data_IF_036245726128
#
_entry.id   IF_036245726128
#
_cell.length_a   1.000
_cell.length_b   1.000
_cell.length_c   1.000
_cell.angle_alpha   90.00
_cell.angle_beta   90.00
_cell.angle_gamma   90.00
#
_symmetry.space_group_name_H-M   'P 1'
#
loop_
_entity.id
_entity.type
_entity.pdbx_description
1 polymer ?
#
# COMPACT_ATOMS: atom_id res chain seq x y z
N UNK A 1 5.74 -3.12 -12.58
CA UNK A 1 4.35 -3.37 -13.96
C UNK A 1 4.41 -4.60 -14.80
N UNK A 2 5.03 -5.63 -15.13
CA UNK A 2 4.09 -6.76 -15.61
C UNK A 2 3.49 -7.45 -14.97
N UNK A 3 3.69 -7.61 -13.44
CA UNK A 3 2.74 -8.71 -12.43
C UNK A 3 1.15 -7.33 -13.20
N UNK A 4 1.11 -6.28 -13.14
CA UNK A 4 0.01 -5.62 -13.24
C UNK A 4 -0.69 -6.07 -14.50
N UNK A 5 0.22 -5.99 -15.62
CA UNK A 5 -0.08 -6.16 -17.03
C UNK A 5 -0.93 -7.41 -16.98
N UNK A 6 -0.16 -8.48 -16.33
CA UNK A 6 -0.47 -9.74 -16.29
C UNK A 6 -1.72 -10.40 -15.53
N UNK A 7 -2.16 -9.60 -14.25
CA UNK A 7 -2.92 -10.03 -13.58
C UNK A 7 -4.47 -9.10 -14.37
N UNK A 8 -4.43 -7.65 -15.05
CA UNK A 8 -5.15 -7.32 -15.85
C UNK A 8 -5.85 -7.75 -17.01
N UNK A 9 -5.09 -8.61 -17.72
CA UNK A 9 -5.41 -9.39 -19.05
C UNK A 9 -6.03 -10.91 -18.23
N UNK A 10 -5.51 -11.63 -17.41
CA UNK A 10 -6.27 -12.73 -16.55
C UNK A 10 -7.76 -11.97 -16.46
N UNK A 11 -7.94 -10.90 -15.54
CA UNK A 11 -9.10 -10.15 -15.23
C UNK A 11 -9.78 -10.10 -16.58
N UNK A 12 -9.40 -9.25 -17.80
CA UNK A 12 -10.34 -9.50 -18.93
C UNK A 12 -11.04 -10.31 -19.44
N UNK A 13 -9.67 -11.35 -19.67
CA UNK A 13 -10.04 -12.62 -20.47
C UNK A 13 -10.29 -13.88 -20.04
N UNK A 14 -10.43 -14.30 -18.51
CA UNK A 14 -11.05 -15.34 -17.71
C UNK A 14 -11.74 -14.82 -17.01
N UNK A 15 -12.04 -13.83 -16.74
CA UNK A 15 -13.13 -13.51 -15.99
C UNK A 15 -14.30 -12.29 -16.14
N UNK A 16 -13.43 -12.36 -17.56
CA UNK A 16 -14.93 -11.27 -18.58
C UNK A 16 -15.11 -9.60 -17.65
N UNK A 17 -14.43 -9.11 -17.10
CA UNK A 17 -14.79 -8.36 -16.22
C UNK A 17 -14.66 -6.97 -17.45
N UNK A 18 -15.91 -6.49 -17.32
CA UNK A 18 -16.21 -5.45 -18.19
C UNK A 18 -16.00 -4.20 -17.54
N UNK A 19 -14.55 -3.41 -17.56
CA UNK A 19 -13.75 -2.29 -17.17
C UNK A 19 -14.30 -1.25 -18.43
N UNK A 20 -14.54 0.48 -18.25
CA UNK A 20 -13.96 0.96 -19.22
C UNK A 20 -12.57 1.13 -19.51
N UNK A 21 -11.88 1.78 -20.59
CA UNK A 21 -10.47 1.82 -20.58
C UNK A 21 -9.73 2.47 -19.67
N UNK A 22 -10.35 3.79 -19.44
CA UNK A 22 -9.94 4.81 -18.34
C UNK A 22 -9.72 4.49 -16.70
N UNK A 23 -10.90 3.54 -16.25
CA UNK A 23 -10.88 2.69 -15.26
C UNK A 23 -9.37 1.27 -15.56
N UNK A 24 -9.13 0.68 -16.30
CA UNK A 24 -8.33 0.32 -16.20
C UNK A 24 -6.87 1.10 -16.28
N UNK A 25 -6.77 2.02 -16.85
CA UNK A 25 -5.36 2.98 -16.69
C UNK A 25 -5.57 3.86 -15.24
N UNK A 26 -7.06 3.97 -14.91
CA UNK A 26 -6.43 4.49 -13.47
C UNK A 26 -6.20 3.79 -12.43
N UNK A 27 -6.76 2.69 -12.46
CA UNK A 27 -6.13 1.41 -11.52
C UNK A 27 -4.77 1.00 -11.33
N UNK A 28 -4.49 1.02 -12.39
CA UNK A 28 -3.06 0.70 -12.97
C UNK A 28 -2.00 2.13 -12.46
N UNK A 29 -2.46 2.97 -12.42
CA UNK A 29 -1.95 4.24 -12.14
C UNK A 29 -1.74 4.19 -10.53
N UNK A 30 -2.87 3.91 -10.00
CA UNK A 30 -2.75 4.12 -8.30
C UNK A 30 -2.46 2.75 -7.94
N UNK A 31 -2.49 1.82 -8.43
CA UNK A 31 -1.82 0.55 -8.03
C UNK A 31 0.04 0.88 -8.19
N UNK A 32 0.54 1.35 -9.09
CA UNK A 32 1.72 2.30 -9.36
C UNK A 32 2.24 3.42 -8.04
N UNK A 33 0.67 4.11 -7.90
CA UNK A 33 1.39 5.11 -6.40
C UNK A 33 1.49 4.25 -5.39
N UNK A 34 0.17 3.07 -5.00
CA UNK A 34 0.44 2.54 -3.96
C UNK A 34 2.03 1.72 -3.20
N UNK A 35 2.33 1.63 -4.91
CA UNK A 35 3.37 0.14 -4.47
C UNK A 35 4.58 1.12 -4.14
N UNK A 36 4.95 2.50 -4.31
CA UNK A 36 6.09 3.59 -4.19
C UNK A 36 6.26 3.68 -2.82
N UNK A 37 4.65 3.98 -2.04
CA UNK A 37 4.20 3.56 -0.38
C UNK A 37 4.77 2.66 0.06
N UNK A 38 4.42 1.43 0.00
CA UNK A 38 5.14 0.05 0.24
C UNK A 38 6.30 -0.07 0.24
N UNK A 39 7.12 0.43 -1.10
CA UNK A 39 9.06 0.51 -1.16
C UNK A 39 9.25 1.58 -0.05
N UNK A 40 8.47 2.53 0.32
CA UNK A 40 8.96 3.39 1.47
C UNK A 40 9.25 2.67 1.88
N UNK A 41 7.89 1.80 2.75
CA UNK A 41 7.62 0.99 4.30
C UNK A 41 8.84 -0.11 4.20
N UNK A 42 9.24 -0.65 3.13
CA UNK A 42 10.32 -1.98 2.56
C UNK A 42 11.38 -1.22 2.93
N UNK A 43 11.72 -0.37 2.63
CA UNK A 43 13.17 0.48 2.70
C UNK A 43 13.25 1.30 4.88
N UNK A 44 12.62 1.30 4.96
CA UNK A 44 12.62 1.70 6.89
C UNK A 44 12.45 -0.04 7.36
N UNK A 45 11.91 -0.98 7.01
CA UNK A 45 12.10 -1.88 7.46
C UNK A 45 13.56 -2.88 7.20
N UNK A 46 13.92 -2.69 5.87
CA UNK A 46 15.37 -3.12 5.15
C UNK A 46 16.42 -2.35 5.93
N UNK A 47 16.22 -1.03 6.88
CA UNK A 47 17.32 -0.38 7.83
C UNK A 47 17.66 -1.41 8.84
N UNK A 48 16.77 -2.53 9.60
CA UNK A 48 16.90 -3.00 11.07
C UNK A 48 18.49 -4.02 10.29
N UNK A 49 19.34 -3.75 11.70
CA UNK A 49 20.25 -4.55 11.82
C UNK A 49 20.56 -5.98 11.60
N UNK A 50 19.07 -6.37 12.48
CA UNK A 50 19.24 -7.94 12.50
C UNK A 50 18.03 -8.48 11.30
N UNK A 51 19.16 -9.37 10.69
CA UNK A 51 18.01 -10.20 9.49
C UNK A 51 17.14 -10.56 10.04
N UNK A 52 17.27 -11.53 11.00
CA UNK A 52 16.22 -12.33 11.81
C UNK A 52 15.06 -11.25 12.21
N UNK A 53 15.85 -10.25 12.70
CA UNK A 53 14.25 -9.35 13.29
C UNK A 53 13.70 -9.10 11.79
N UNK A 54 14.27 -8.09 10.72
CA UNK A 54 14.01 -7.85 9.52
C UNK A 54 12.87 -8.73 8.96
N UNK A 55 13.32 -10.09 8.79
CA UNK A 55 12.34 -10.98 8.31
C UNK A 55 11.06 -11.08 8.99
N UNK A 56 11.14 -11.36 10.43
CA UNK A 56 10.79 -11.51 11.37
C UNK A 56 9.15 -10.36 11.32
N UNK A 57 9.67 -9.16 11.51
CA UNK A 57 8.88 -7.83 11.28
C UNK A 57 7.99 -7.87 9.59
N UNK A 58 8.60 -8.17 8.45
CA UNK A 58 8.64 -8.27 7.48
C UNK A 58 7.04 -9.03 7.22
N UNK A 59 7.21 -10.54 7.95
CA UNK A 59 6.72 -11.65 7.47
C UNK A 59 5.08 -11.43 8.40
N UNK A 60 5.24 -10.42 9.47
CA UNK A 60 4.06 -10.58 10.19
C UNK A 60 3.55 -9.20 9.51
N UNK A 61 4.12 -8.29 9.03
CA UNK A 61 3.53 -6.83 7.97
C UNK A 61 2.61 -7.47 6.85
N UNK A 62 3.12 -8.85 6.53
CA UNK A 62 2.78 -9.72 4.95
C UNK A 62 1.47 -10.10 5.36
N UNK A 63 1.27 -10.58 6.68
CA UNK A 63 -0.09 -10.82 6.81
C UNK A 63 -0.70 -10.38 7.75
N UNK A 64 -0.79 -9.48 8.34
CA UNK A 64 -1.42 -8.04 8.94
C UNK A 64 -1.89 -6.91 7.96
N UNK A 65 -0.89 -6.89 7.10
CA UNK A 65 -1.84 -5.64 6.48
C UNK A 65 -2.84 -6.32 5.30
N UNK A 66 -2.99 -7.26 4.94
CA UNK A 66 -4.30 -6.93 3.94
C UNK A 66 -5.51 -7.00 4.80
N UNK A 67 -5.51 -7.42 6.45
CA UNK A 67 -6.24 -7.40 7.07
C UNK A 67 -6.29 -6.52 7.84
N UNK A 68 -5.58 -5.17 7.84
CA UNK A 68 -5.71 -4.07 8.48
C UNK A 68 -6.56 -3.08 7.50
N UNK A 69 -5.90 -3.45 5.90
CA UNK A 69 -6.62 -2.72 4.80
C UNK A 69 -7.91 -2.96 4.56
N UNK A 70 -8.82 -4.09 5.19
CA UNK A 70 -9.76 -4.29 4.70
C UNK A 70 -9.67 -5.08 3.47
N UNK A 71 -8.88 -5.57 3.17
CA UNK A 71 -8.86 -5.81 1.08
C UNK A 71 -9.22 -7.66 1.56
N UNK A 72 -9.14 -8.50 2.52
CA UNK A 72 -9.81 -9.77 2.78
C UNK A 72 -10.71 -9.90 3.70
N UNK A 73 -10.72 -8.82 4.69
CA UNK A 73 -12.10 -9.02 5.34
C UNK A 73 -12.69 -7.59 5.39
N UNK A 74 -14.24 -7.27 5.62
CA UNK A 74 -14.53 -6.05 6.13
C UNK A 74 -14.81 -5.41 7.45
N UNK A 75 -13.70 -3.97 7.71
CA UNK A 75 -13.14 -3.31 9.07
C UNK A 75 -14.08 -3.59 9.81
N UNK A 76 -15.34 -3.29 9.81
CA UNK A 76 -16.43 -3.30 10.26
C UNK A 76 -16.62 -4.37 11.07
N UNK A 77 -16.16 -6.07 10.67
CA UNK A 77 -16.21 -6.81 11.50
C UNK A 77 -15.23 -7.00 12.66
N UNK A 78 -14.53 -6.07 12.72
CA UNK A 78 -12.87 -6.04 13.94
C UNK A 78 -13.69 -5.61 14.61
N UNK A 79 -13.33 -5.28 16.07
CA UNK A 79 -14.00 -4.63 17.45
C UNK A 79 -12.99 -2.66 17.14
N UNK A 80 -13.59 -2.06 17.39
CA UNK A 80 -13.73 -0.30 17.40
C UNK A 80 -12.20 0.35 17.25
N UNK A 81 -11.10 -0.52 18.39
CA UNK A 81 -9.94 -0.23 18.40
C UNK A 81 -9.28 -0.58 17.31
N UNK A 82 -9.49 -1.89 16.86
CA UNK A 82 -8.89 -1.89 15.13
C UNK A 82 -9.31 -1.41 14.36
N UNK A 83 -10.95 -1.02 14.02
CA UNK A 83 -11.23 -0.34 12.76
C UNK A 83 -10.35 1.31 13.24
N UNK A 84 -10.09 1.42 14.34
CA UNK A 84 -9.60 3.31 14.42
C UNK A 84 -8.13 3.19 13.82
N UNK A 85 -7.24 2.18 14.34
CA UNK A 85 -6.14 1.87 13.75
C UNK A 85 -6.12 1.48 12.39
N UNK A 86 -6.95 0.91 11.73
CA UNK A 86 -7.11 0.69 10.03
C UNK A 86 -7.41 1.85 9.39
N UNK A 87 -8.65 2.36 10.10
CA UNK A 87 -8.71 3.88 9.34
C UNK A 87 -7.40 4.75 9.25
N UNK A 88 -6.38 4.87 10.29
CA UNK A 88 -5.32 5.64 10.33
C UNK A 88 -4.20 5.18 9.49
N UNK A 89 -4.54 4.17 9.10
CA UNK A 89 -3.34 3.24 8.52
C UNK A 89 -3.44 3.79 6.85
N UNK A 90 -2.52 3.94 6.13
CA UNK A 90 -1.71 4.63 4.90
C UNK A 90 -2.50 3.28 3.98
N UNK A 91 -2.48 2.25 4.83
CA UNK A 91 -3.09 1.20 3.99
C UNK A 91 -4.48 0.92 3.84
N UNK A 92 -4.87 1.04 4.44
CA UNK A 92 -6.74 1.16 4.52
C UNK A 92 -7.17 2.54 3.47
N UNK A 93 -6.45 3.43 3.56
CA UNK A 93 -6.79 4.69 2.24
C UNK A 93 -6.49 4.13 1.13
N UNK A 94 -5.22 3.35 0.65
CA UNK A 94 -4.67 2.32 -0.60
C UNK A 94 -6.14 1.49 -1.03
N UNK A 95 -6.46 0.41 0.08
CA UNK A 95 -7.59 -0.16 -0.48
C UNK A 95 -8.82 0.70 -0.76
N UNK A 96 -8.71 1.66 -0.18
CA UNK A 96 -10.51 2.81 -0.09
C UNK A 96 -10.12 3.39 -1.72
N UNK A 97 -8.99 3.86 -2.06
CA UNK A 97 -8.80 4.76 -3.60
C UNK A 97 -8.65 3.18 -4.45
N UNK A 98 -7.83 2.09 -4.24
CA UNK A 98 -7.41 1.36 -5.45
C UNK A 98 -8.99 0.49 -5.60
N UNK A 99 -9.30 -0.23 -4.52
CA UNK A 99 -10.20 -1.18 -4.92
C UNK A 99 -11.88 -0.22 -5.05
N UNK A 100 -12.19 0.51 -4.34
CA UNK A 100 -13.46 1.14 -4.44
C UNK A 100 -13.48 1.91 -5.86
N UNK A 101 -11.98 2.03 -6.53
CA UNK A 101 -12.09 2.89 -7.98
C UNK A 101 -12.30 1.87 -8.99
N UNK A 102 -11.92 0.73 -8.88
CA UNK A 102 -12.09 -0.52 -9.46
C UNK A 102 -13.50 -0.82 -9.41
N UNK A 103 -13.91 -0.91 -8.49
CA UNK A 103 -15.84 -1.11 -8.51
C UNK A 103 -16.80 -0.36 -8.60
N UNK A 104 -16.57 0.90 -8.00
CA UNK A 104 -17.78 1.54 -8.11
C UNK A 104 -17.05 3.13 -9.14
N UNK A 105 -15.95 3.16 -9.52
CA UNK A 105 -15.52 4.13 -10.18
C UNK A 105 -15.24 5.53 -9.29
N UNK A 106 -15.81 5.45 -8.19
CA UNK A 106 -15.72 6.33 -7.32
C UNK A 106 -14.12 6.83 -7.12
N UNK A 107 -13.52 8.03 -7.06
CA UNK A 107 -12.35 8.26 -6.84
C UNK A 107 -12.42 9.05 -5.81
N UNK A 108 -11.84 8.95 -4.60
CA UNK A 108 -11.46 9.70 -3.25
C UNK A 108 -10.24 10.60 -3.10
N UNK A 109 -10.68 11.66 -3.69
CA UNK A 109 -9.34 12.80 -3.56
C UNK A 109 -8.98 13.14 -2.20
N UNK A 110 -9.55 12.69 -1.32
CA UNK A 110 -9.39 12.49 0.55
C UNK A 110 -7.90 11.45 0.53
N UNK A 111 -8.52 10.56 0.05
CA UNK A 111 -7.17 8.79 0.52
C UNK A 111 -6.07 9.30 -0.75
N UNK A 112 -5.86 10.24 -1.59
CA UNK A 112 -5.33 10.21 -2.88
C UNK A 112 -4.14 11.72 -1.95
N UNK A 113 -4.58 12.28 -1.34
CA UNK A 113 -3.63 13.07 -0.69
C UNK A 113 -3.36 12.70 1.00
N UNK A 114 -4.03 11.87 1.53
CA UNK A 114 -3.24 11.09 2.76
C UNK A 114 -2.38 10.16 2.43
N UNK A 115 -2.56 9.27 0.81
CA UNK A 115 -1.26 8.60 0.51
C UNK A 115 0.03 9.21 0.52
N UNK A 116 -0.23 10.66 -0.74
CA UNK A 116 0.69 11.44 -0.99
C UNK A 116 1.71 11.46 0.16
N UNK A 117 0.96 12.48 1.22
CA UNK A 117 1.28 12.80 2.43
C UNK A 117 2.06 11.59 3.00
N UNK A 118 1.56 10.61 3.45
CA UNK A 118 2.37 9.21 4.11
C UNK A 118 3.47 8.99 2.98
N UNK A 119 3.81 8.63 1.85
CA UNK A 119 5.04 8.70 1.15
C UNK A 119 6.04 9.38 0.94
N UNK A 120 5.61 10.75 1.26
CA UNK A 120 6.58 12.21 1.36
C UNK A 120 7.46 11.82 2.91
N UNK A 121 6.81 11.71 3.76
CA UNK A 121 7.09 11.09 5.06
C UNK A 121 7.81 9.93 5.38
N UNK A 122 7.39 9.02 4.96
CA UNK A 122 8.13 7.80 4.56
C UNK A 122 9.66 7.93 4.02
N UNK A 123 9.35 8.31 3.09
CA UNK A 123 10.48 8.99 1.85
C UNK A 123 11.43 9.60 2.57
N UNK A 124 11.36 10.66 3.39
CA UNK A 124 12.26 11.41 4.19
C UNK A 124 12.45 10.86 5.20
N UNK A 125 11.86 10.22 6.05
CA UNK A 125 12.07 9.23 7.16
C UNK A 125 13.45 8.71 7.36
N UNK A 126 13.44 7.47 5.83
CA UNK A 126 14.27 6.90 5.06
C UNK A 126 15.27 7.12 4.78
N UNK A 127 15.44 8.43 4.24
CA UNK A 127 16.89 9.04 3.57
C UNK A 127 17.23 9.66 5.06
N UNK A 128 16.61 10.45 5.99
CA UNK A 128 16.96 10.67 7.52
C UNK A 128 17.80 9.78 8.09
N UNK A 129 17.04 8.73 8.23
CA UNK A 129 17.86 7.40 9.57
C UNK A 129 19.36 7.14 8.09
N UNK A 130 19.15 6.93 6.99
CA UNK A 130 20.02 6.76 5.71
C UNK A 130 21.03 7.71 6.15
N UNK A 131 21.28 9.21 6.32
CA UNK A 131 22.40 10.08 6.47
C UNK A 131 22.75 9.73 7.82
N UNK A 132 22.08 9.81 9.04
CA UNK A 132 22.43 9.25 10.58
C UNK A 132 23.41 8.58 10.15
N UNK A 133 22.99 7.64 9.74
CA UNK A 133 24.14 6.44 9.56
C UNK A 133 25.61 6.74 8.84
N UNK A 134 25.42 7.56 7.29
CA UNK A 134 26.43 7.85 6.95
C UNK A 134 27.39 8.44 7.71
N UNK A 135 26.74 9.41 8.61
CA UNK A 135 27.85 10.72 9.85
C UNK A 135 28.56 9.62 10.85
N UNK A 136 28.03 8.61 11.44
CA UNK A 136 28.17 7.88 12.33
C UNK A 136 29.61 7.30 11.70
N UNK A 137 30.04 6.64 10.79
CA UNK A 137 30.77 5.85 9.68
C UNK A 137 32.06 6.49 9.64
N UNK A 138 31.97 8.49 9.09
CA UNK A 138 33.13 8.78 9.27
C UNK A 138 34.21 9.48 10.43
#
# INVERSE_FOLDING_TARGET
MVAIIVTFCVGAFVRDVELPLSCWLGSGALILLASLLFLAFGLLIAQIKSQQIMSLVANIIYLVLPIVSGSWMPISMFPKWVQSISEWSPVYHVNELVVNFAINGKFSWKSLIYILVYVTIATRLALFIKSHRESDRG
#
